data_IF_907755453833
#
_entry.id   IF_907755453833
#
_cell.length_a   1.000
_cell.length_b   1.000
_cell.length_c   1.000
_cell.angle_alpha   90.00
_cell.angle_beta   90.00
_cell.angle_gamma   90.00
#
_symmetry.space_group_name_H-M   'P 1'
#
loop_
_entity.id
_entity.type
_entity.pdbx_description
1 polymer ?
#
# COMPACT_ATOMS: atom_id res chain seq x y z
N UNK A 1 32.57 20.84 -85.90
CA UNK A 1 32.67 20.48 -84.80
C UNK A 1 31.60 20.52 -83.81
N UNK A 2 30.48 19.78 -83.47
CA UNK A 2 29.69 20.19 -82.44
C UNK A 2 30.35 19.72 -81.12
N UNK A 3 30.52 20.44 -80.44
CA UNK A 3 31.27 20.20 -79.28
C UNK A 3 30.55 19.40 -78.63
N UNK A 4 30.95 18.31 -77.85
CA UNK A 4 30.44 17.00 -77.62
C UNK A 4 30.10 17.16 -75.63
N UNK A 5 30.86 18.46 -75.31
CA UNK A 5 30.85 18.40 -73.71
C UNK A 5 29.54 19.34 -73.41
N UNK A 6 28.50 19.60 -73.91
CA UNK A 6 27.49 20.39 -73.50
C UNK A 6 26.44 19.18 -73.30
N UNK A 7 26.03 18.53 -73.69
CA UNK A 7 25.28 17.13 -74.00
C UNK A 7 25.06 16.70 -72.38
N UNK A 8 26.54 16.39 -71.68
CA UNK A 8 26.31 15.74 -70.79
C UNK A 8 26.12 16.60 -69.18
N UNK A 9 25.80 17.66 -69.23
CA UNK A 9 25.14 18.53 -68.11
C UNK A 9 23.75 18.78 -68.19
N UNK A 10 23.02 18.82 -69.18
CA UNK A 10 21.66 19.28 -69.15
C UNK A 10 20.75 18.39 -69.27
N UNK A 11 20.88 17.11 -68.29
CA UNK A 11 19.71 15.52 -68.81
C UNK A 11 19.51 15.20 -67.39
N UNK A 12 19.54 16.05 -66.68
CA UNK A 12 18.07 16.11 -65.64
C UNK A 12 17.47 16.59 -65.25
N UNK A 13 16.44 16.25 -66.38
CA UNK A 13 15.04 17.03 -66.44
C UNK A 13 14.43 18.08 -65.52
N UNK A 14 13.93 18.99 -65.48
CA UNK A 14 13.69 19.85 -64.13
C UNK A 14 12.30 19.25 -63.89
N UNK A 15 11.49 18.95 -64.60
CA UNK A 15 10.60 17.54 -64.49
C UNK A 15 10.87 16.85 -63.25
N UNK A 16 12.25 15.79 -63.68
CA UNK A 16 12.53 14.90 -62.96
C UNK A 16 12.74 14.95 -61.66
N UNK A 17 13.47 16.39 -61.34
CA UNK A 17 13.40 16.87 -60.61
C UNK A 17 12.77 17.37 -59.20
N UNK A 18 11.30 18.16 -60.03
CA UNK A 18 10.41 18.20 -58.96
C UNK A 18 9.58 17.52 -58.88
N UNK A 19 9.17 16.07 -59.90
CA UNK A 19 9.28 14.73 -59.34
C UNK A 19 9.77 14.03 -57.91
N UNK A 20 10.82 14.17 -58.12
CA UNK A 20 11.92 13.48 -56.95
C UNK A 20 11.57 14.55 -55.61
N UNK A 21 11.55 15.60 -55.63
CA UNK A 21 11.42 17.02 -54.64
C UNK A 21 9.99 16.36 -54.13
N UNK A 22 8.43 16.18 -54.88
CA UNK A 22 7.38 15.86 -54.53
C UNK A 22 7.23 14.56 -53.61
N UNK A 23 8.20 13.30 -53.97
CA UNK A 23 8.58 12.17 -53.61
C UNK A 23 9.14 12.19 -52.44
N UNK A 24 10.31 13.15 -51.66
CA UNK A 24 10.87 13.25 -50.42
C UNK A 24 9.68 14.17 -49.68
N UNK A 25 9.50 15.19 -50.64
CA UNK A 25 8.32 15.21 -49.49
C UNK A 25 7.36 14.81 -49.08
N UNK A 26 6.89 13.76 -49.79
CA UNK A 26 5.92 12.96 -49.43
C UNK A 26 5.87 11.97 -48.28
N UNK A 27 7.39 11.52 -48.71
CA UNK A 27 8.56 10.56 -47.55
C UNK A 27 7.96 11.43 -46.68
N UNK A 28 8.89 12.20 -46.24
CA UNK A 28 8.92 13.61 -45.22
C UNK A 28 7.42 13.50 -44.40
N UNK A 29 6.58 13.93 -44.95
CA UNK A 29 5.29 13.82 -44.56
C UNK A 29 4.74 12.32 -43.75
N UNK A 30 4.76 11.44 -44.41
CA UNK A 30 4.83 10.06 -43.77
C UNK A 30 5.92 9.93 -42.83
N UNK A 31 7.10 9.88 -43.06
CA UNK A 31 8.12 10.13 -41.31
C UNK A 31 7.71 10.93 -40.28
N UNK A 32 7.20 12.34 -40.92
CA UNK A 32 6.52 13.14 -39.39
C UNK A 32 5.33 12.43 -39.07
N UNK A 33 4.38 11.65 -39.67
CA UNK A 33 2.80 11.02 -39.47
C UNK A 33 3.50 9.38 -38.12
N UNK A 34 4.94 9.16 -38.80
CA UNK A 34 5.36 8.00 -37.67
C UNK A 34 6.19 9.02 -36.47
N UNK A 35 6.39 9.64 -36.38
CA UNK A 35 6.88 10.80 -35.43
C UNK A 35 6.00 10.90 -34.41
N UNK A 36 4.83 11.45 -35.03
CA UNK A 36 3.57 11.88 -34.54
C UNK A 36 2.81 10.22 -33.51
N UNK A 37 3.08 9.04 -34.44
CA UNK A 37 2.90 7.52 -34.20
C UNK A 37 3.99 7.10 -33.03
N UNK A 38 5.06 7.78 -33.06
CA UNK A 38 5.63 6.81 -31.91
C UNK A 38 5.84 8.27 -30.63
N UNK A 39 5.14 9.28 -30.52
CA UNK A 39 4.36 10.16 -29.47
C UNK A 39 3.31 9.61 -29.49
N UNK A 40 2.55 8.93 -30.06
CA UNK A 40 1.08 8.18 -29.32
C UNK A 40 1.12 6.97 -28.94
N UNK A 41 2.45 6.00 -28.87
CA UNK A 41 2.40 4.96 -28.33
C UNK A 41 3.09 5.23 -26.65
N UNK A 42 4.08 6.71 -26.34
CA UNK A 42 3.98 6.97 -25.17
C UNK A 42 3.56 7.45 -24.57
N UNK A 43 1.98 8.44 -25.48
CA UNK A 43 0.99 8.77 -24.24
C UNK A 43 -0.10 7.77 -23.99
N UNK A 44 0.17 6.99 -25.30
CA UNK A 44 -1.12 5.78 -24.50
C UNK A 44 -0.86 5.02 -23.41
N UNK A 45 0.65 4.89 -23.43
CA UNK A 45 1.87 3.81 -22.12
C UNK A 45 1.04 5.04 -20.73
N UNK A 46 1.19 6.17 -21.20
CA UNK A 46 0.71 6.86 -20.02
C UNK A 46 -0.46 7.47 -19.63
N UNK A 47 -1.14 6.92 -20.31
CA UNK A 47 -2.99 6.98 -20.12
C UNK A 47 -3.14 5.43 -19.60
N UNK A 48 -2.41 4.34 -20.09
CA UNK A 48 -3.02 3.21 -19.32
C UNK A 48 -2.14 2.97 -18.37
N UNK A 49 -0.56 3.76 -17.94
CA UNK A 49 -0.73 3.90 -16.36
C UNK A 49 -1.33 4.36 -15.55
N UNK A 50 -1.77 5.59 -16.00
CA UNK A 50 -2.76 6.39 -15.35
C UNK A 50 -4.49 5.47 -15.20
N UNK A 51 -4.62 4.75 -15.56
CA UNK A 51 -5.70 3.86 -15.34
C UNK A 51 -5.50 2.97 -14.48
N UNK A 52 -4.22 2.44 -14.88
CA UNK A 52 -3.67 1.08 -13.65
C UNK A 52 -3.71 1.96 -12.22
N UNK A 53 -3.20 3.00 -12.68
CA UNK A 53 -3.13 3.76 -10.48
C UNK A 53 -4.32 4.31 -10.26
N UNK A 54 -5.49 4.74 -11.15
CA UNK A 54 -6.88 4.71 -10.81
C UNK A 54 -7.55 3.58 -10.75
N UNK A 55 -7.31 2.29 -11.21
CA UNK A 55 -8.13 1.18 -10.69
C UNK A 55 -7.87 0.58 -9.82
N UNK A 56 -6.43 1.19 -9.36
CA UNK A 56 -5.56 0.19 -7.76
C UNK A 56 -6.37 0.82 -6.77
N UNK A 57 -6.26 2.64 -7.00
CA UNK A 57 -6.87 3.41 -5.63
C UNK A 57 -8.37 2.87 -5.35
N UNK A 58 -9.27 2.61 -6.95
CA UNK A 58 -10.57 2.34 -6.73
C UNK A 58 -10.98 0.92 -5.55
N UNK A 59 -9.92 0.14 -5.53
CA UNK A 59 -10.09 -1.23 -5.52
C UNK A 59 -9.42 -1.09 -3.81
N UNK A 60 -8.21 -0.52 -3.85
CA UNK A 60 -8.23 0.01 -1.75
C UNK A 60 -9.50 0.60 -1.54
N UNK A 61 -10.22 2.19 -2.15
CA UNK A 61 -11.47 2.49 -1.42
C UNK A 61 -11.94 1.39 -1.11
N UNK A 62 -12.59 0.64 -2.35
CA UNK A 62 -13.69 -0.42 -1.75
C UNK A 62 -13.30 -1.48 -0.92
N UNK A 63 -12.28 -2.13 -0.58
CA UNK A 63 -11.81 -2.62 0.44
C UNK A 63 -12.11 -2.05 1.78
N UNK A 64 -11.56 -0.50 1.86
CA UNK A 64 -11.86 0.30 2.83
C UNK A 64 -13.39 0.52 3.47
N UNK A 65 -13.77 0.68 2.29
CA UNK A 65 -15.44 1.19 2.49
C UNK A 65 -16.17 -0.62 3.37
N UNK A 66 -16.03 -1.80 2.62
CA UNK A 66 -15.93 -2.74 3.21
C UNK A 66 -15.64 -3.12 4.42
N UNK A 67 -14.75 -2.30 4.83
CA UNK A 67 -13.98 -2.81 6.38
C UNK A 67 -15.24 -1.48 6.72
N UNK A 68 -15.16 -0.73 6.75
CA UNK A 68 -16.09 0.58 7.22
C UNK A 68 -17.58 0.12 7.64
N UNK A 69 -18.09 -0.87 6.55
CA UNK A 69 -19.59 -1.45 6.72
C UNK A 69 -19.40 -2.45 7.57
N UNK A 70 -18.49 -3.57 7.60
CA UNK A 70 -18.51 -4.43 8.53
C UNK A 70 -18.29 -4.15 10.15
N UNK A 71 -17.10 -3.42 10.35
CA UNK A 71 -17.11 -2.50 11.82
C UNK A 71 -18.61 -1.89 11.87
N UNK A 72 -19.26 -1.06 11.19
CA UNK A 72 -20.40 -0.48 11.69
C UNK A 72 -21.39 -1.31 11.57
N UNK A 73 -21.51 -2.67 11.17
CA UNK A 73 -22.59 -3.84 11.54
C UNK A 73 -22.24 -3.69 12.82
N UNK A 74 -20.76 -4.47 13.29
CA UNK A 74 -20.39 -4.45 14.44
C UNK A 74 -20.56 -4.09 16.01
N UNK A 75 -20.45 -2.12 15.68
CA UNK A 75 -21.44 -1.14 16.15
C UNK A 75 -22.51 -1.60 16.54
N UNK A 76 -23.47 -1.82 15.15
CA UNK A 76 -24.71 -1.79 15.48
C UNK A 76 -25.03 -3.02 16.32
N UNK A 77 -24.09 -4.48 16.03
CA UNK A 77 -24.61 -5.58 16.96
C UNK A 77 -24.37 -5.34 18.19
N UNK A 78 -23.62 -4.19 18.80
CA UNK A 78 -23.09 -3.82 20.11
C UNK A 78 -23.94 -2.88 20.51
N UNK A 79 -24.51 -2.55 19.54
CA UNK A 79 -25.63 -1.36 20.44
C UNK A 79 -27.18 -1.67 20.82
N UNK A 80 -27.24 -2.60 19.91
CA UNK A 80 -28.42 -3.67 19.74
C UNK A 80 -28.49 -4.73 21.20
N UNK A 81 -27.16 -5.55 21.25
CA UNK A 81 -26.97 -6.03 22.66
C UNK A 81 -26.88 -5.19 23.80
N UNK A 82 -27.24 -4.31 24.10
CA UNK A 82 -27.11 -3.22 25.54
C UNK A 82 -25.77 -2.60 26.07
N UNK A 83 -25.11 -1.81 26.30
CA UNK A 83 -23.90 -1.95 27.01
C UNK A 83 -24.66 -2.08 28.43
N UNK A 84 -24.19 -3.76 29.13
CA UNK A 84 -24.43 -3.59 30.48
C UNK A 84 -23.12 -3.08 31.25
N UNK A 85 -23.21 -1.54 31.44
CA UNK A 85 -22.21 -1.43 32.07
C UNK A 85 -22.30 -1.38 33.52
N UNK A 86 -21.69 -2.20 34.20
CA UNK A 86 -21.17 -2.71 35.52
C UNK A 86 -20.46 -1.54 36.23
N UNK A 87 -21.26 -0.52 36.59
CA UNK A 87 -20.51 0.59 37.50
C UNK A 87 -20.08 -0.56 38.67
N UNK A 88 -18.85 -0.43 39.04
CA UNK A 88 -17.97 -1.36 40.47
C UNK A 88 -18.10 0.27 40.93
N UNK A 89 -18.64 0.36 42.06
CA UNK A 89 -18.93 1.28 43.16
C UNK A 89 -19.94 1.99 43.31
N UNK A 90 -21.51 1.32 43.43
CA UNK A 90 -22.50 2.20 44.19
C UNK A 90 -23.51 1.21 44.31
N UNK A 91 -22.81 0.99 45.99
CA UNK A 91 -23.98 0.25 46.46
C UNK A 91 -25.30 0.96 47.11
N UNK A 92 -26.82 0.83 47.34
CA UNK A 92 -27.70 0.88 47.59
C UNK A 92 -28.66 1.60 46.42
N UNK A 93 -29.35 0.79 46.13
CA UNK A 93 -30.57 0.20 46.94
C UNK A 93 -31.92 -0.44 46.02
N UNK A 94 -32.26 -1.43 46.35
CA UNK A 94 -33.83 -2.30 46.46
C UNK A 94 -34.12 -2.22 44.82
N UNK A 95 -34.53 -3.16 44.20
CA UNK A 95 -35.82 -4.43 44.93
C UNK A 95 -35.24 -5.73 43.95
N UNK A 96 -35.52 -7.09 44.24
CA UNK A 96 -35.83 -8.31 43.72
C UNK A 96 -35.41 -9.38 43.09
N UNK A 97 -35.89 -10.35 44.21
CA UNK A 97 -35.80 -11.96 43.82
C UNK A 97 -34.61 -12.30 43.39
N UNK A 98 -33.92 -13.04 44.46
CA UNK A 98 -33.06 -15.04 44.86
C UNK A 98 -32.50 -15.30 42.97
N UNK A 99 -31.33 -15.62 42.82
CA UNK A 99 -30.68 -16.62 43.74
C UNK A 99 -29.26 -17.02 43.51
N UNK A 100 -28.67 -17.17 44.83
CA UNK A 100 -27.29 -17.39 44.81
C UNK A 100 -27.25 -18.90 44.15
N UNK A 101 -26.16 -19.07 43.23
CA UNK A 101 -25.59 -20.44 42.98
C UNK A 101 -24.55 -20.19 42.54
N UNK A 102 -23.47 -20.02 43.37
CA UNK A 102 -21.69 -20.69 43.44
C UNK A 102 -21.72 -21.80 42.87
N UNK A 103 -21.43 -22.68 41.86
CA UNK A 103 -21.14 -24.25 41.79
C UNK A 103 -19.75 -23.69 41.35
N UNK A 104 -18.54 -24.11 42.39
CA UNK A 104 -17.39 -24.59 42.73
C UNK A 104 -17.70 -25.96 41.58
N UNK A 105 -17.26 -26.17 40.93
CA UNK A 105 -16.84 -27.95 40.48
C UNK A 105 -15.31 -27.41 40.09
N UNK A 106 -14.42 -28.15 40.92
CA UNK A 106 -13.24 -28.15 40.68
C UNK A 106 -12.96 -29.47 39.59
N UNK A 107 -11.90 -29.38 38.92
CA UNK A 107 -10.88 -30.26 38.86
C UNK A 107 -9.58 -29.82 39.18
N UNK A 108 -9.32 -30.53 40.36
CA UNK A 108 -7.37 -29.97 40.92
C UNK A 108 -6.67 -30.08 40.23
N UNK A 109 -5.60 -29.78 39.58
CA UNK A 109 -4.29 -30.04 40.18
C UNK A 109 -3.75 -29.05 40.70
N UNK A 110 -3.20 -28.71 42.00
CA UNK A 110 -2.62 -28.30 42.73
C UNK A 110 -0.76 -28.98 42.90
N UNK A 111 0.02 -27.71 42.07
CA UNK A 111 1.52 -28.44 43.61
C UNK A 111 1.94 -26.50 43.40
N UNK A 112 2.36 -26.33 44.52
CA UNK A 112 2.86 -25.02 44.78
C UNK A 112 4.02 -25.27 44.83
N UNK A 113 4.90 -23.81 44.60
CA UNK A 113 6.15 -23.75 45.06
C UNK A 113 7.29 -23.94 44.23
N UNK A 114 7.73 -23.33 43.54
CA UNK A 114 8.92 -22.55 42.90
C UNK A 114 8.98 -21.71 41.52
N UNK A 115 9.09 -21.06 41.66
CA UNK A 115 9.50 -19.99 40.53
C UNK A 115 9.41 -18.56 39.97
N UNK A 116 10.21 -17.79 41.13
CA UNK A 116 10.74 -16.57 41.32
C UNK A 116 11.39 -16.64 40.47
N UNK A 117 12.02 -17.45 39.04
CA UNK A 117 12.93 -16.82 37.84
C UNK A 117 12.02 -16.72 36.87
N UNK A 118 10.48 -16.87 36.90
CA UNK A 118 9.88 -17.21 35.71
C UNK A 118 9.11 -15.51 35.64
N UNK A 119 8.99 -15.62 36.43
CA UNK A 119 8.25 -13.33 36.92
C UNK A 119 9.40 -12.68 36.29
N UNK A 120 10.45 -12.39 36.19
CA UNK A 120 11.48 -12.10 35.70
C UNK A 120 11.75 -12.23 33.74
N UNK A 121 11.62 -13.38 33.57
CA UNK A 121 11.69 -13.61 32.38
C UNK A 121 10.55 -13.42 31.40
N UNK A 122 8.84 -13.34 32.15
CA UNK A 122 7.92 -13.08 31.81
C UNK A 122 8.40 -11.56 31.72
N UNK A 123 8.03 -10.50 32.71
CA UNK A 123 8.52 -9.31 31.97
C UNK A 123 9.01 -8.26 31.58
N UNK A 124 10.82 -9.32 31.12
CA UNK A 124 11.78 -9.30 30.20
C UNK A 124 10.82 -9.19 28.76
N UNK A 125 10.22 -10.24 28.86
CA UNK A 125 9.58 -10.66 26.99
C UNK A 125 8.70 -9.43 27.30
N UNK A 126 7.54 -9.01 28.36
CA UNK A 126 6.63 -7.94 27.88
C UNK A 126 7.25 -6.59 27.69
N UNK A 127 8.66 -6.32 28.09
CA UNK A 127 9.42 -4.92 27.62
C UNK A 127 9.84 -4.74 26.23
N UNK A 128 10.73 -6.46 25.82
CA UNK A 128 10.73 -6.72 24.38
C UNK A 128 9.78 -6.12 23.39
N UNK A 129 8.37 -7.28 23.86
CA UNK A 129 6.93 -6.47 23.09
C UNK A 129 6.91 -4.96 23.03
N UNK A 130 6.78 -4.61 24.04
CA UNK A 130 6.40 -3.13 24.47
C UNK A 130 7.16 -2.34 23.57
N UNK A 131 8.66 -2.82 23.10
CA UNK A 131 9.78 -2.00 22.58
C UNK A 131 10.22 -2.33 21.47
N UNK A 132 9.12 -3.38 20.87
CA UNK A 132 9.27 -4.13 19.16
C UNK A 132 7.64 -3.39 18.71
N UNK A 133 6.41 -3.12 19.88
CA UNK A 133 5.59 -2.48 19.49
C UNK A 133 6.12 -1.35 18.97
N UNK A 134 6.88 -0.17 19.70
CA UNK A 134 6.97 1.16 19.49
C UNK A 134 7.74 1.52 18.11
N UNK A 135 9.07 0.17 18.41
CA UNK A 135 9.72 0.09 16.48
C UNK A 135 8.80 -0.21 15.08
N UNK A 136 7.47 -0.85 15.81
CA UNK A 136 6.40 -1.48 14.62
C UNK A 136 5.84 0.17 13.95
N UNK A 137 5.71 1.15 15.35
CA UNK A 137 4.67 2.26 15.42
C UNK A 137 5.53 3.31 14.60
N UNK A 138 6.88 3.33 14.71
CA UNK A 138 7.56 4.46 14.23
C UNK A 138 7.59 4.06 12.67
N UNK A 139 7.52 2.57 12.34
CA UNK A 139 8.39 2.08 10.65
C UNK A 139 7.05 2.70 10.03
N UNK A 140 5.72 2.71 10.88
CA UNK A 140 4.48 3.05 10.22
C UNK A 140 4.33 4.66 9.73
N UNK A 141 4.82 4.85 11.01
CA UNK A 141 4.80 6.56 10.66
C UNK A 141 5.56 6.75 9.62
N UNK A 142 6.86 6.21 9.33
CA UNK A 142 8.33 6.36 8.14
C UNK A 142 7.59 6.05 6.60
N UNK A 143 6.62 4.86 6.67
CA UNK A 143 6.28 4.30 5.58
C UNK A 143 5.02 5.22 5.05
N UNK A 144 4.31 5.76 6.21
CA UNK A 144 3.59 6.66 5.47
C UNK A 144 3.94 8.17 5.17
N UNK A 145 4.70 8.37 6.05
CA UNK A 145 6.01 9.74 5.20
C UNK A 145 6.37 9.72 4.33
N UNK A 146 6.66 8.45 3.79
CA UNK A 146 7.57 8.46 2.73
C UNK A 146 6.22 8.18 1.40
N UNK A 147 5.17 7.37 1.48
CA UNK A 147 4.38 7.74 0.70
C UNK A 147 3.85 8.63 0.21
N UNK A 148 3.51 9.89 1.53
CA UNK A 148 3.32 11.14 1.34
C UNK A 148 4.44 12.14 0.02
N UNK A 149 5.27 11.75 1.17
CA UNK A 149 6.39 12.66 0.05
C UNK A 149 6.29 12.12 -1.67
N UNK A 150 6.47 10.59 -1.70
CA UNK A 150 6.18 10.14 -3.35
C UNK A 150 4.90 10.83 -3.98
N UNK A 151 4.52 11.43 -3.14
CA UNK A 151 2.75 11.89 -3.99
C UNK A 151 2.76 13.35 -4.28
N UNK A 152 4.22 14.15 -3.19
CA UNK A 152 4.14 15.78 -2.69
C UNK A 152 5.20 15.76 -4.00
N UNK A 153 6.47 15.07 -4.31
CA UNK A 153 7.76 15.35 -5.07
C UNK A 153 7.41 14.27 -6.12
N UNK A 154 6.92 14.43 -7.00
CA UNK A 154 7.41 13.05 -8.89
C UNK A 154 8.71 13.14 -8.90
N UNK A 155 9.70 13.96 -8.69
CA UNK A 155 10.68 13.84 -9.19
C UNK A 155 11.66 12.78 -8.84
N UNK A 156 11.10 13.02 -7.22
CA UNK A 156 12.24 11.44 -6.74
C UNK A 156 10.95 10.42 -6.09
N UNK A 157 9.75 10.79 -6.65
CA UNK A 157 9.03 9.38 -5.83
C UNK A 157 9.24 7.99 -6.01
N UNK A 158 9.74 7.53 -7.32
CA UNK A 158 10.54 6.18 -7.60
C UNK A 158 11.18 5.81 -6.11
N UNK A 159 11.92 6.83 -5.46
CA UNK A 159 13.06 6.69 -4.56
C UNK A 159 12.15 6.74 -2.98
N UNK A 160 11.51 7.41 -3.27
CA UNK A 160 10.18 7.18 -1.70
C UNK A 160 9.88 6.20 -1.69
N UNK A 161 9.12 5.66 -2.64
CA UNK A 161 8.24 4.14 -3.07
C UNK A 161 9.40 3.15 -2.34
N UNK A 162 10.14 3.12 -3.03
CA UNK A 162 11.41 1.93 -2.74
C UNK A 162 11.90 2.21 -1.38
N UNK A 163 11.69 3.51 -0.54
CA UNK A 163 12.15 3.42 1.10
C UNK A 163 10.62 3.46 1.62
N UNK A 164 9.98 3.71 1.39
CA UNK A 164 8.59 3.60 1.70
C UNK A 164 8.62 1.58 1.79
N UNK A 165 8.67 0.58 0.51
CA UNK A 165 8.54 -0.53 0.70
C UNK A 165 9.67 -1.34 1.88
N UNK A 166 11.27 -0.78 1.36
CA UNK A 166 11.91 -1.10 2.78
C UNK A 166 11.89 -1.07 3.72
N UNK A 167 10.79 -0.04 4.64
CA UNK A 167 10.43 0.40 5.94
C UNK A 167 9.18 -0.94 6.51
N UNK A 168 8.49 -0.98 5.40
CA UNK A 168 7.14 -2.07 5.27
C UNK A 168 8.19 -3.42 5.18
N UNK A 169 8.98 -3.87 4.86
CA UNK A 169 9.52 -4.94 4.71
C UNK A 169 10.72 -5.15 6.33
N UNK A 170 10.84 -4.43 7.02
CA UNK A 170 11.71 -4.21 8.23
C UNK A 170 10.04 -3.93 9.14
N UNK A 171 9.28 -3.27 9.57
CA UNK A 171 7.80 -3.62 10.07
C UNK A 171 7.47 -4.82 9.78
N UNK A 172 7.12 -5.58 8.70
CA UNK A 172 6.62 -7.24 8.83
C UNK A 172 7.41 -7.99 9.61
N UNK A 173 8.62 -7.72 9.11
CA UNK A 173 9.88 -8.73 10.49
C UNK A 173 9.70 -8.85 11.59
N UNK A 174 9.21 -7.45 12.49
CA UNK A 174 9.22 -7.32 13.19
C UNK A 174 7.74 -7.72 13.98
N UNK A 175 6.55 -7.65 13.34
CA UNK A 175 5.58 -8.30 13.55
C UNK A 175 5.79 -9.36 13.73
N UNK A 176 6.59 -10.32 12.58
CA UNK A 176 6.67 -11.67 12.78
C UNK A 176 7.56 -12.01 14.46
N UNK A 177 8.58 -11.10 14.63
CA UNK A 177 9.15 -11.19 15.62
C UNK A 177 8.06 -10.90 17.10
N UNK A 178 7.37 -10.34 17.13
CA UNK A 178 6.09 -10.05 17.96
C UNK A 178 5.24 -10.84 17.97
N UNK A 179 5.18 -12.12 17.30
CA UNK A 179 4.34 -12.66 17.11
C UNK A 179 4.89 -14.00 18.18
N UNK A 180 5.89 -13.91 17.20
CA UNK A 180 6.86 -15.13 18.13
C UNK A 180 6.96 -14.54 20.04
N UNK A 181 7.46 -13.52 20.27
CA UNK A 181 7.61 -13.04 21.66
C UNK A 181 6.14 -13.33 22.31
N UNK A 182 5.12 -12.58 21.57
CA UNK A 182 3.58 -13.14 22.45
C UNK A 182 3.30 -14.33 22.46
N UNK A 183 3.82 -15.15 21.70
CA UNK A 183 3.75 -16.79 21.76
C UNK A 183 4.16 -17.27 22.61
N UNK A 184 5.51 -17.44 23.05
CA UNK A 184 6.28 -17.75 24.06
C UNK A 184 5.58 -16.87 25.42
N UNK A 185 4.95 -15.27 25.58
CA UNK A 185 4.24 -15.56 26.58
C UNK A 185 2.91 -16.42 26.93
N UNK A 186 2.15 -17.16 26.31
CA UNK A 186 1.14 -18.03 26.49
C UNK A 186 1.57 -19.32 26.86
#
# INVERSE_FOLDING_TARGET
MVDMSDITKSVISEEERTRLMNEIDRIKKQLDSFKYGLEFEKFAEEIFKTINRQTVAIKKLQETMDTITTRLESLEKRFNEGIKVHVAGMDESEIGESQIILEDSSDNESTTETDTSAAESKEELEKIAAEIRLKIARLFEKESEFEEMAMTDPASAEEYYEKAEVAGQMREKLESRLKEVEGLMK
#
